data_IF_744838447147
#
_entry.id   IF_744838447147
#
_cell.length_a   1.000
_cell.length_b   1.000
_cell.length_c   1.000
_cell.angle_alpha   90.00
_cell.angle_beta   90.00
_cell.angle_gamma   90.00
#
_symmetry.space_group_name_H-M   'P 1'
#
loop_
_entity.id
_entity.type
_entity.pdbx_description
1 polymer ?
#
# COMPACT_ATOMS: atom_id res chain seq x y z
N UNK A 1 -1.85 9.69 2.20
CA UNK A 1 -2.41 11.03 1.57
C UNK A 1 -3.98 11.55 1.75
N UNK A 2 -4.74 12.49 1.73
CA UNK A 2 -6.10 12.60 1.63
C UNK A 2 -6.28 13.02 -0.03
N UNK A 3 -6.56 12.35 -0.91
CA UNK A 3 -7.52 13.19 -1.92
C UNK A 3 -8.91 13.87 -2.14
N UNK A 4 -8.82 15.56 -2.56
CA UNK A 4 -9.55 15.78 -3.02
C UNK A 4 -10.56 15.67 -4.04
N UNK A 5 -12.30 15.37 -4.53
CA UNK A 5 -12.88 15.51 -5.73
C UNK A 5 -11.72 15.93 -6.94
N UNK A 6 -11.85 15.57 -7.95
CA UNK A 6 -12.27 16.75 -9.07
C UNK A 6 -12.94 16.54 -9.83
N UNK A 7 -13.35 17.24 -10.26
CA UNK A 7 -15.01 17.41 -11.32
C UNK A 7 -14.35 17.93 -12.70
N UNK A 8 -14.89 17.65 -14.30
CA UNK A 8 -14.61 18.31 -15.16
C UNK A 8 -14.80 19.75 -15.19
N UNK A 9 -14.15 21.04 -15.44
CA UNK A 9 -14.59 22.21 -15.19
C UNK A 9 -15.06 22.93 -14.05
N UNK A 10 -15.53 22.21 -12.78
CA UNK A 10 -15.70 23.18 -11.69
C UNK A 10 -14.44 23.47 -11.13
N UNK A 11 -15.00 24.46 -10.53
CA UNK A 11 -14.09 24.89 -9.54
C UNK A 11 -13.56 24.61 -8.26
N UNK A 12 -12.67 24.82 -7.56
CA UNK A 12 -12.14 23.69 -6.19
C UNK A 12 -12.63 24.27 -5.27
N UNK A 13 -13.12 26.18 -5.06
CA UNK A 13 -13.98 26.10 -3.85
C UNK A 13 -15.40 24.80 -3.81
N UNK A 14 -15.74 24.77 -4.68
CA UNK A 14 -17.07 23.73 -4.43
C UNK A 14 -17.06 22.26 -3.90
N UNK A 15 -15.52 22.16 -2.92
CA UNK A 15 -15.18 21.17 -2.61
C UNK A 15 -14.29 21.32 -1.10
N UNK A 16 -14.20 22.27 -0.79
CA UNK A 16 -13.49 22.53 0.50
C UNK A 16 -13.79 22.29 1.53
N UNK A 17 -15.14 22.64 1.67
CA UNK A 17 -15.99 21.54 2.84
C UNK A 17 -16.25 19.79 2.93
N UNK A 18 -16.09 19.00 1.67
CA UNK A 18 -16.10 17.49 1.55
C UNK A 18 -14.78 16.92 1.94
N UNK A 19 -15.15 15.85 2.90
CA UNK A 19 -14.03 15.11 3.58
C UNK A 19 -13.49 14.24 2.18
N UNK A 20 -11.99 14.33 2.29
CA UNK A 20 -11.01 13.93 1.53
C UNK A 20 -11.43 12.17 1.26
N UNK A 21 -11.11 11.93 -0.24
CA UNK A 21 -10.92 10.10 0.15
C UNK A 21 -9.62 9.38 0.66
N UNK A 22 -9.24 8.47 1.46
CA UNK A 22 -8.38 8.21 2.12
C UNK A 22 -7.26 7.46 1.25
N UNK A 23 -6.33 8.23 1.06
CA UNK A 23 -5.07 6.97 -0.15
C UNK A 23 -4.03 6.91 0.76
N UNK A 24 -3.80 5.44 1.11
CA UNK A 24 -2.50 5.08 1.48
C UNK A 24 -1.93 4.23 0.34
N UNK A 25 -0.26 4.84 -0.18
CA UNK A 25 0.24 4.28 -1.44
C UNK A 25 1.85 3.92 -0.42
N UNK A 26 2.19 2.48 -1.58
CA UNK A 26 3.55 2.01 -0.90
C UNK A 26 4.32 1.67 -1.64
N UNK A 27 5.69 2.20 -1.81
CA UNK A 27 6.50 2.22 -2.76
C UNK A 27 7.26 0.52 -1.91
N UNK A 28 7.17 0.19 -3.21
CA UNK A 28 8.14 -1.76 -2.79
C UNK A 28 9.63 -1.37 -3.76
N UNK A 29 10.78 -1.41 -3.09
CA UNK A 29 12.16 -1.78 -3.48
C UNK A 29 12.65 -3.37 -3.51
N UNK A 30 12.80 -4.09 -4.67
CA UNK A 30 13.66 -5.03 -4.65
C UNK A 30 14.86 -5.35 -5.84
N UNK A 31 15.66 -5.87 -5.55
CA UNK A 31 16.57 -6.58 -6.60
C UNK A 31 15.95 -7.77 -7.42
N UNK A 32 16.44 -8.05 -8.90
CA UNK A 32 15.13 -8.76 -9.66
C UNK A 32 16.08 -10.15 -9.58
N UNK A 33 17.74 -10.07 -9.39
CA UNK A 33 19.28 -11.30 -10.15
C UNK A 33 18.76 -12.57 -9.42
N UNK A 34 18.08 -12.32 -8.03
CA UNK A 34 17.48 -13.50 -7.21
C UNK A 34 16.52 -14.16 -7.39
N UNK A 35 15.61 -13.87 -8.82
CA UNK A 35 14.27 -13.96 -8.79
C UNK A 35 14.86 -15.15 -10.11
N UNK A 36 15.82 -15.25 -10.51
CA UNK A 36 16.41 -16.75 -10.73
C UNK A 36 16.75 -16.28 -12.94
N UNK A 37 17.62 -15.60 -12.97
CA UNK A 37 18.53 -15.14 -14.09
C UNK A 37 19.73 -16.48 -13.78
N UNK A 38 19.65 -17.42 -14.37
CA UNK A 38 20.97 -18.44 -14.30
C UNK A 38 21.95 -18.04 -15.54
N UNK A 39 22.48 -16.82 -15.24
CA UNK A 39 23.19 -15.75 -16.12
C UNK A 39 24.82 -15.71 -15.45
N UNK A 40 25.37 -16.09 -15.09
CA UNK A 40 27.05 -15.19 -14.43
C UNK A 40 26.97 -14.35 -15.49
N UNK A 41 26.51 -12.50 -14.55
CA UNK A 41 27.13 -11.82 -15.65
C UNK A 41 27.28 -10.62 -14.57
N UNK A 42 28.53 -10.06 -14.90
CA UNK A 42 28.80 -8.92 -14.25
C UNK A 42 27.59 -7.77 -14.67
N UNK A 43 26.80 -7.03 -14.41
CA UNK A 43 26.08 -6.19 -14.47
C UNK A 43 25.63 -5.75 -13.17
N UNK A 44 25.83 -4.81 -12.55
CA UNK A 44 25.41 -3.69 -11.27
C UNK A 44 23.35 -3.98 -11.21
N UNK A 45 23.65 -4.81 -9.65
CA UNK A 45 22.16 -4.98 -9.56
C UNK A 45 21.26 -3.90 -9.99
N UNK A 46 20.06 -4.56 -10.85
CA UNK A 46 19.13 -3.54 -10.87
C UNK A 46 17.86 -3.23 -9.84
N UNK A 47 18.62 -2.55 -9.04
CA UNK A 47 17.22 -1.54 -7.94
C UNK A 47 15.91 -1.55 -9.24
N UNK A 48 14.48 -2.64 -8.48
CA UNK A 48 13.74 -2.33 -9.34
C UNK A 48 12.38 -1.72 -8.18
N UNK A 49 10.91 -0.86 -8.33
CA UNK A 49 10.26 -0.46 -8.00
C UNK A 49 9.41 -1.43 -8.35
N UNK A 50 7.67 -1.71 -7.15
CA UNK A 50 6.58 -1.22 -7.31
C UNK A 50 6.08 -0.60 -6.87
N UNK A 51 4.56 -0.21 -6.76
CA UNK A 51 3.89 0.53 -6.48
C UNK A 51 2.41 0.16 -5.81
N UNK A 52 1.83 0.19 -4.77
CA UNK A 52 0.83 -0.30 -4.46
C UNK A 52 0.30 1.60 -4.02
N UNK A 53 -1.04 1.54 -4.21
CA UNK A 53 -2.36 2.70 -4.54
C UNK A 53 -3.54 1.72 -3.57
N UNK A 54 -3.76 2.20 -2.59
CA UNK A 54 -4.60 1.78 -1.64
C UNK A 54 -6.05 2.43 -1.37
N UNK A 55 -6.79 3.03 -1.82
CA UNK A 55 -8.01 3.71 -2.16
C UNK A 55 -8.71 3.32 -1.11
N UNK A 56 -9.33 3.87 0.20
CA UNK A 56 -10.37 3.50 1.29
C UNK A 56 -11.35 3.80 0.58
N UNK A 57 -12.82 2.81 1.19
CA UNK A 57 -14.23 3.06 0.85
C UNK A 57 -14.31 2.98 2.32
N UNK A 58 -15.37 4.59 2.24
CA UNK A 58 -16.39 4.90 3.46
C UNK A 58 -15.57 5.08 5.00
N UNK A 59 -14.16 4.87 4.68
CA UNK A 59 -13.67 5.05 6.29
C UNK A 59 -12.63 6.10 5.87
N UNK A 60 -12.65 7.37 6.46
CA UNK A 60 -11.75 8.67 6.74
C UNK A 60 -10.85 8.57 7.53
N UNK A 61 -10.56 8.00 8.78
CA UNK A 61 -10.04 7.71 10.22
C UNK A 61 -8.34 7.60 9.56
N UNK A 62 -7.44 7.98 10.33
CA UNK A 62 -5.88 7.64 10.06
C UNK A 62 -5.52 7.03 11.56
N UNK A 63 -6.17 6.05 11.68
CA UNK A 63 -5.74 5.70 13.22
C UNK A 63 -4.75 4.65 12.89
N UNK A 64 -4.11 3.86 14.22
CA UNK A 64 -3.48 2.68 14.15
C UNK A 64 -3.62 1.33 13.70
N UNK A 65 -5.06 0.95 13.70
CA UNK A 65 -5.77 0.28 13.15
C UNK A 65 -5.90 0.17 12.13
N UNK A 66 -6.62 1.22 10.95
CA UNK A 66 -6.41 1.65 9.99
C UNK A 66 -5.11 1.12 8.85
N UNK A 67 -4.06 2.09 9.76
CA UNK A 67 -2.91 1.88 9.23
C UNK A 67 -2.53 0.25 9.34
N UNK A 68 -2.43 -0.50 10.06
CA UNK A 68 -1.96 -1.99 10.25
C UNK A 68 -2.91 -2.75 8.67
N UNK A 69 -4.01 -2.67 9.01
CA UNK A 69 -5.02 -3.27 7.95
C UNK A 69 -4.61 -3.25 6.30
N UNK A 70 -3.97 -1.85 6.38
CA UNK A 70 -3.60 -1.26 4.96
C UNK A 70 -1.94 -1.29 4.80
N UNK A 71 -0.90 -1.74 5.64
CA UNK A 71 0.11 -2.42 5.97
C UNK A 71 -0.41 -4.17 5.40
N UNK A 72 -1.19 -5.05 6.14
CA UNK A 72 -1.54 -5.63 5.64
C UNK A 72 -2.16 -6.23 4.05
N UNK A 73 -2.70 -5.35 3.63
CA UNK A 73 -3.07 -5.43 2.26
C UNK A 73 -1.99 -5.39 1.07
N UNK A 74 -0.96 -4.21 1.44
CA UNK A 74 0.50 -4.02 0.81
C UNK A 74 1.03 -5.65 1.14
N UNK A 75 1.25 -6.13 2.23
CA UNK A 75 1.54 -7.49 2.65
C UNK A 75 1.39 -8.64 1.60
N UNK A 76 -0.44 -8.91 1.44
CA UNK A 76 -1.09 -9.69 0.38
C UNK A 76 -0.74 -9.23 -0.88
N UNK A 77 -1.00 -7.97 -1.54
CA UNK A 77 0.05 -7.70 -2.60
C UNK A 77 1.03 -8.38 -3.44
N UNK A 78 2.12 -8.07 -2.07
CA UNK A 78 3.25 -7.99 -2.07
C UNK A 78 3.79 -9.57 -2.12
N UNK A 79 3.08 -10.49 -1.64
CA UNK A 79 3.01 -12.20 -1.76
C UNK A 79 3.02 -12.75 -2.93
N UNK A 80 1.61 -11.96 -3.86
CA UNK A 80 1.04 -12.15 -5.68
C UNK A 80 2.40 -12.18 -6.04
N UNK A 81 2.89 -10.52 -6.20
CA UNK A 81 3.77 -10.30 -7.13
C UNK A 81 5.43 -10.19 -7.01
N UNK A 82 5.77 -10.48 -5.79
CA UNK A 82 7.07 -11.04 -5.22
C UNK A 82 6.81 -12.23 -3.97
N UNK A 83 6.40 -13.57 -4.74
CA UNK A 83 5.94 -14.95 -3.44
C UNK A 83 7.50 -15.28 -3.46
N UNK A 84 8.49 -15.51 -3.83
CA UNK A 84 9.89 -15.54 -3.59
C UNK A 84 10.52 -15.19 -1.64
N UNK A 85 10.12 -13.71 -1.65
CA UNK A 85 10.32 -12.81 -0.71
C UNK A 85 9.33 -13.29 0.43
N UNK A 86 10.27 -13.44 1.68
CA UNK A 86 10.08 -13.65 3.35
C UNK A 86 10.39 -12.70 4.18
N UNK A 87 10.92 -11.56 4.12
CA UNK A 87 11.54 -10.58 4.92
C UNK A 87 11.11 -8.84 4.44
N UNK A 88 11.25 -8.14 5.06
CA UNK A 88 10.58 -7.25 5.43
C UNK A 88 11.58 -5.99 6.66
N UNK A 89 11.37 -4.81 6.58
CA UNK A 89 12.00 -3.48 7.44
C UNK A 89 11.37 -2.60 7.14
N UNK A 90 10.02 -2.10 7.40
CA UNK A 90 9.49 -1.14 6.98
C UNK A 90 9.55 0.22 7.47
N UNK A 91 9.52 1.01 6.69
CA UNK A 91 9.49 2.57 6.67
C UNK A 91 8.71 3.27 6.37
N UNK A 92 8.37 4.42 7.27
CA UNK A 92 7.31 4.69 7.48
C UNK A 92 7.95 6.15 7.38
N UNK A 93 7.05 7.09 7.56
CA UNK A 93 6.91 8.59 7.35
C UNK A 93 6.75 8.74 9.02
N UNK A 94 7.14 9.84 9.53
CA UNK A 94 6.75 10.32 10.99
C UNK A 94 5.88 10.80 11.43
N UNK A 95 4.47 10.28 10.44
CA UNK A 95 3.51 10.84 10.77
C UNK A 95 2.60 10.22 12.10
N UNK A 96 1.69 10.75 13.26
CA UNK A 96 1.18 10.45 14.32
C UNK A 96 0.60 8.49 13.92
N UNK A 97 0.27 8.60 12.90
CA UNK A 97 -0.74 7.42 12.73
C UNK A 97 0.54 5.63 12.76
N UNK A 98 1.73 6.67 12.27
CA UNK A 98 3.25 5.72 12.49
C UNK A 98 3.77 5.73 13.71
N UNK A 99 3.95 6.97 13.89
CA UNK A 99 4.31 7.18 15.25
C UNK A 99 3.85 7.01 16.46
N UNK A 100 3.87 5.80 16.89
CA UNK A 100 3.27 5.07 18.29
C UNK A 100 3.66 3.61 18.37
N UNK A 101 3.59 3.08 19.86
CA UNK A 101 4.39 2.27 20.24
C UNK A 101 3.48 1.02 19.60
N UNK A 102 2.09 0.71 19.15
CA UNK A 102 1.23 -0.42 18.95
C UNK A 102 1.81 -0.73 17.75
N UNK A 103 1.97 0.00 16.57
CA UNK A 103 2.71 -0.55 15.37
C UNK A 103 3.71 -1.28 15.24
N UNK A 104 4.98 -0.70 15.89
CA UNK A 104 5.90 -1.75 15.82
C UNK A 104 5.76 -3.09 16.19
N UNK A 105 4.97 -3.23 17.67
CA UNK A 105 4.59 -4.53 18.02
C UNK A 105 3.65 -5.23 17.43
N UNK A 106 2.59 -5.05 16.39
CA UNK A 106 1.36 -5.54 15.65
C UNK A 106 1.89 -5.71 14.39
N UNK A 107 3.05 -5.15 13.87
CA UNK A 107 3.46 -5.45 12.31
C UNK A 107 4.32 -6.48 12.49
N UNK A 108 5.14 -7.19 13.25
CA UNK A 108 5.56 -8.30 12.94
C UNK A 108 4.78 -9.73 13.02
N UNK A 109 3.51 -9.29 13.86
CA UNK A 109 2.56 -10.24 14.09
C UNK A 109 1.67 -10.33 12.36
N UNK A 110 1.36 -9.46 11.60
CA UNK A 110 0.72 -9.01 10.55
C UNK A 110 1.28 -9.87 9.41
N UNK A 111 2.78 -9.41 9.86
CA UNK A 111 3.65 -10.13 8.65
C UNK A 111 3.87 -11.32 8.64
N UNK A 112 4.22 -11.80 10.36
CA UNK A 112 4.25 -13.39 10.17
C UNK A 112 3.26 -14.68 9.76
N UNK A 113 1.82 -14.02 9.97
CA UNK A 113 0.65 -14.20 9.21
C UNK A 113 0.81 -14.01 7.97
N UNK A 114 1.05 -13.85 6.99
CA UNK A 114 1.26 -13.46 5.74
C UNK A 114 2.41 -14.23 5.12
N UNK A 115 3.78 -14.30 6.46
CA UNK A 115 4.84 -15.28 6.09
C UNK A 115 5.91 -14.71 5.91
N UNK A 116 5.90 -13.38 5.93
CA UNK A 116 7.20 -12.85 5.87
C UNK A 116 7.65 -12.05 7.36
N UNK A 117 9.11 -11.93 7.69
CA UNK A 117 9.37 -11.76 8.72
C UNK A 117 9.90 -9.94 8.93
N UNK A 118 9.25 -9.24 9.64
CA UNK A 118 10.21 -8.08 9.97
C UNK A 118 11.39 -8.09 10.74
N UNK A 119 12.47 -7.55 10.22
CA UNK A 119 13.58 -7.19 10.45
C UNK A 119 14.05 -6.22 11.56
N UNK A 120 13.02 -5.14 11.06
CA UNK A 120 13.62 -3.22 11.79
C UNK A 120 11.90 -2.81 11.08
N UNK A 121 11.76 -1.27 11.91
CA UNK A 121 10.86 -0.59 11.72
C UNK A 121 11.75 0.95 11.73
N UNK A 122 11.29 1.54 10.66
CA UNK A 122 12.05 2.84 10.53
C UNK A 122 11.26 3.84 10.15
N UNK A 123 11.30 5.21 10.74
CA UNK A 123 10.74 6.63 10.76
C UNK A 123 11.46 7.59 10.00
N UNK A 124 11.01 7.95 8.62
CA UNK A 124 12.07 8.95 8.60
C UNK A 124 12.03 10.07 9.09
N UNK A 125 12.67 10.99 8.78
CA UNK A 125 12.75 12.56 9.70
C UNK A 125 11.90 13.47 8.80
N UNK A 126 11.25 14.82 9.56
CA UNK A 126 10.22 15.46 9.02
C UNK A 126 10.53 16.21 7.68
N UNK A 127 12.07 16.04 7.40
CA UNK A 127 12.85 16.79 6.37
C UNK A 127 13.73 15.81 5.57
N UNK A 128 14.29 14.68 6.25
CA UNK A 128 14.69 13.58 5.55
C UNK A 128 14.04 13.14 4.61
N UNK A 129 13.34 13.20 3.20
CA UNK A 129 12.53 11.82 2.62
C UNK A 129 10.94 12.86 2.30
N UNK A 130 11.56 13.96 1.20
CA UNK A 130 10.56 14.15 0.29
C UNK A 130 10.25 12.95 -0.18
N UNK A 131 9.87 11.92 -0.15
CA UNK A 131 10.01 10.34 -0.56
C UNK A 131 9.37 9.91 -2.13
N UNK A 132 9.69 8.88 -2.28
CA UNK A 132 9.18 8.37 -4.02
C UNK A 132 7.75 8.11 -3.75
N UNK A 133 7.56 7.81 -2.07
CA UNK A 133 5.74 7.87 -2.46
C UNK A 133 5.19 9.26 -2.53
N UNK A 134 5.76 10.51 -2.05
CA UNK A 134 5.48 11.93 -3.03
C UNK A 134 5.59 11.68 -4.17
N UNK A 135 6.59 11.50 -4.57
CA UNK A 135 6.52 11.28 -6.19
C UNK A 135 5.84 10.62 -6.93
N UNK A 136 5.18 9.39 -6.36
CA UNK A 136 4.47 8.42 -6.94
C UNK A 136 2.57 9.50 -6.96
N UNK A 137 2.47 9.58 -5.54
CA UNK A 137 1.20 10.67 -5.25
C UNK A 137 1.40 11.82 -6.39
N UNK A 138 1.97 12.55 -6.70
CA UNK A 138 2.51 13.87 -7.75
C UNK A 138 2.12 13.15 -9.43
N UNK A 139 2.59 11.89 -9.92
CA UNK A 139 2.64 11.17 -11.01
C UNK A 139 1.01 10.72 -10.91
N UNK A 140 0.33 10.36 -9.96
CA UNK A 140 -0.66 9.74 -10.06
C UNK A 140 -1.86 10.85 -9.91
N UNK A 141 -2.05 11.78 -9.77
CA UNK A 141 -2.56 12.92 -9.52
C UNK A 141 -2.45 13.24 -11.02
N UNK A 142 -1.49 13.80 -11.50
CA UNK A 142 -1.08 13.98 -12.94
C UNK A 142 -2.22 12.70 -13.55
N UNK A 143 -2.00 11.74 -13.84
CA UNK A 143 -2.87 10.89 -14.48
C UNK A 143 -4.04 11.18 -13.91
N UNK A 144 -4.55 10.88 -13.30
CA UNK A 144 -6.04 11.38 -12.61
C UNK A 144 -6.60 12.63 -13.30
N UNK A 145 -5.71 13.68 -13.72
CA UNK A 145 -6.26 14.54 -13.86
C UNK A 145 -6.40 14.43 -15.25
N UNK A 146 -5.42 14.24 -16.27
CA UNK A 146 -5.87 14.03 -16.89
C UNK A 146 -6.79 13.02 -17.67
N UNK A 147 -7.78 12.27 -17.18
CA UNK A 147 -8.50 11.82 -17.24
C UNK A 147 -10.07 12.31 -16.78
N UNK A 148 -9.76 13.22 -16.06
CA UNK A 148 -10.96 14.36 -15.73
C UNK A 148 -11.17 15.08 -16.89
N UNK A 149 -9.67 15.79 -17.60
CA UNK A 149 -10.05 16.59 -19.01
C UNK A 149 -10.67 15.96 -19.72
N UNK A 150 -10.45 14.65 -19.55
CA UNK A 150 -11.29 13.65 -20.83
C UNK A 150 -12.58 13.65 -20.82
N UNK A 151 -13.29 13.80 -19.15
CA UNK A 151 -14.75 14.55 -19.10
C UNK A 151 -15.41 13.18 -18.22
N UNK A 152 -14.20 12.58 -17.86
CA UNK A 152 -14.83 11.68 -16.39
C UNK A 152 -14.51 12.46 -15.25
N UNK A 153 -15.73 12.27 -14.06
CA UNK A 153 -15.94 13.00 -12.71
C UNK A 153 -15.03 12.08 -11.61
N UNK A 154 -13.89 12.62 -10.75
CA UNK A 154 -13.53 11.57 -9.87
C UNK A 154 -13.96 12.01 -8.40
N UNK A 155 -14.98 11.72 -7.80
CA UNK A 155 -15.87 12.08 -6.38
C UNK A 155 -15.67 11.42 -5.57
N UNK A 156 -15.80 9.80 -6.38
CA UNK A 156 -15.64 8.99 -4.87
C UNK A 156 -14.44 7.90 -5.31
N UNK A 157 -14.55 6.98 -3.89
CA UNK A 157 -13.40 6.21 -3.48
C UNK A 157 -13.00 5.23 -5.15
N UNK A 158 -14.21 4.57 -5.45
CA UNK A 158 -14.23 3.81 -6.75
C UNK A 158 -13.76 4.47 -7.92
N UNK A 159 -14.37 5.35 -8.20
CA UNK A 159 -14.19 6.51 -9.05
C UNK A 159 -12.83 6.83 -9.60
N UNK A 160 -11.53 7.28 -8.64
CA UNK A 160 -10.40 7.27 -8.27
C UNK A 160 -9.87 6.08 -8.77
N UNK A 161 -10.02 4.71 -8.10
CA UNK A 161 -9.60 3.39 -8.57
C UNK A 161 -9.60 2.80 -10.14
N UNK A 162 -11.14 3.40 -10.57
CA UNK A 162 -10.84 3.47 -12.20
C UNK A 162 -10.50 4.51 -12.87
N UNK A 163 -10.50 5.97 -12.12
CA UNK A 163 -9.40 6.54 -12.60
C UNK A 163 -7.58 6.29 -12.86
N UNK A 164 -7.31 5.62 -11.94
CA UNK A 164 -6.09 5.23 -11.83
C UNK A 164 -5.32 4.05 -12.67
N UNK A 165 -6.77 3.33 -13.03
CA UNK A 165 -6.36 1.91 -13.36
C UNK A 165 -7.26 2.72 -15.53
N UNK A 166 -7.18 3.65 -15.53
CA UNK A 166 -7.65 4.21 -17.04
C UNK A 166 -6.21 4.64 -18.19
N UNK A 167 -6.90 3.78 -18.91
CA UNK A 167 -5.47 4.20 -20.10
C UNK A 167 -4.08 2.82 -19.71
N UNK A 168 -4.61 1.59 -19.20
CA UNK A 168 -3.56 0.92 -19.08
C UNK A 168 -3.39 1.09 -17.46
N UNK A 169 -3.72 2.04 -16.74
CA UNK A 169 -3.12 2.72 -15.86
C UNK A 169 -1.16 2.84 -15.73
N UNK A 170 -1.28 3.12 -14.51
CA UNK A 170 0.50 3.73 -14.06
C UNK A 170 1.31 2.32 -13.74
N UNK A 171 2.54 2.52 -14.92
CA UNK A 171 3.76 1.54 -15.26
C UNK A 171 4.09 0.93 -13.55
N UNK A 172 4.07 -0.22 -13.47
CA UNK A 172 4.31 -0.88 -12.09
C UNK A 172 3.44 -0.69 -11.07
N UNK A 173 2.34 -0.30 -11.06
CA UNK A 173 1.62 0.09 -10.00
C UNK A 173 -0.13 -0.26 -10.32
N UNK A 174 -0.01 -1.33 -8.65
CA UNK A 174 -1.32 -1.92 -8.79
C UNK A 174 -2.13 -1.01 -7.85
N UNK A 175 -3.27 -0.62 -8.07
CA UNK A 175 -4.41 0.55 -7.56
C UNK A 175 -5.56 -0.82 -6.94
N UNK A 176 -6.06 -0.19 -5.94
CA UNK A 176 -6.93 -1.07 -5.14
C UNK A 176 -7.83 -0.58 -4.21
N UNK A 177 -8.80 -0.74 -4.23
CA UNK A 177 -9.82 -0.57 -3.18
C UNK A 177 -10.29 -1.35 -2.27
N UNK A 178 -10.36 -0.80 -0.92
CA UNK A 178 -10.27 -1.51 0.25
C UNK A 178 -11.04 -1.18 1.15
N UNK A 179 -11.69 -2.12 1.99
CA UNK A 179 -13.03 -1.72 3.08
C UNK A 179 -12.40 -2.49 4.29
N UNK A 180 -12.41 -1.34 5.25
CA UNK A 180 -11.54 -1.38 6.76
C UNK A 180 -12.80 -2.07 7.42
N UNK A 181 -13.27 -3.23 7.58
CA UNK A 181 -14.52 -3.55 8.77
C UNK A 181 -13.62 -3.69 9.89
N UNK A 182 -14.11 -1.88 10.66
CA UNK A 182 -14.40 -1.67 11.70
C UNK A 182 -15.08 -2.51 12.87
N UNK A 183 -15.17 -3.78 12.83
CA UNK A 183 -16.04 -4.89 13.70
C UNK A 183 -14.58 -5.01 15.68
N UNK A 184 -15.44 -4.78 16.35
CA UNK A 184 -14.63 -4.68 17.71
C UNK A 184 -14.04 -3.86 18.07
N UNK A 185 -14.19 -2.51 18.29
CA UNK A 185 -12.62 -1.43 19.05
C UNK A 185 -12.60 -2.20 20.62
N UNK A 186 -12.98 -3.28 20.90
CA UNK A 186 -12.45 -3.68 22.39
C UNK A 186 -11.73 -5.19 22.15
N UNK A 187 -10.01 -5.25 21.44
CA UNK A 187 -9.45 -5.55 21.76
C UNK A 187 -7.72 -5.67 22.15
N UNK A 188 -7.83 -5.65 23.65
CA UNK A 188 -6.36 -6.21 24.14
C UNK A 188 -5.88 -7.46 23.45
N UNK A 189 -4.78 -7.54 22.88
CA UNK A 189 -4.27 -8.89 22.51
C UNK A 189 -5.29 -9.82 21.60
N UNK A 190 -5.85 -8.99 20.55
CA UNK A 190 -6.17 -10.24 19.33
C UNK A 190 -6.31 -9.52 18.24
N UNK A 191 -5.26 -10.08 17.05
CA UNK A 191 -5.02 -9.06 16.05
C UNK A 191 -5.93 -10.13 14.94
N UNK A 192 -7.14 -9.89 14.58
CA UNK A 192 -7.59 -10.12 13.36
C UNK A 192 -8.06 -8.75 12.96
N UNK A 193 -7.54 -8.24 11.26
CA UNK A 193 -7.76 -7.27 10.94
C UNK A 193 -8.75 -8.14 9.72
N UNK A 194 -10.21 -7.94 9.55
CA UNK A 194 -10.66 -8.70 8.05
C UNK A 194 -10.52 -7.57 7.06
N UNK A 195 -9.60 -7.33 6.18
CA UNK A 195 -9.25 -6.55 5.12
C UNK A 195 -9.76 -7.41 3.56
N UNK A 196 -11.00 -6.63 3.39
CA UNK A 196 -11.41 -6.89 2.09
C UNK A 196 -11.08 -6.07 0.94
N UNK A 197 -10.32 -6.58 0.00
CA UNK A 197 -9.56 -5.91 -1.15
C UNK A 197 -10.82 -6.08 -2.51
N UNK A 198 -10.98 -4.94 -2.70
CA UNK A 198 -12.61 -5.28 -3.94
C UNK A 198 -11.57 -5.19 -5.25
N UNK A 199 -11.79 -6.30 -5.71
CA UNK A 199 -10.99 -6.49 -7.07
C UNK A 199 -11.79 -6.12 -8.50
N UNK A 200 -12.33 -4.88 -8.96
CA UNK A 200 -13.19 -5.13 -9.90
C UNK A 200 -12.20 -5.73 -10.98
N UNK A 201 -12.51 -6.66 -11.49
CA UNK A 201 -12.28 -7.19 -12.57
C UNK A 201 -13.69 -7.58 -13.39
N UNK A 202 -13.19 -7.33 -14.79
CA UNK A 202 -14.46 -7.61 -15.67
C UNK A 202 -15.55 -8.75 -15.46
N UNK A 203 -16.24 -7.53 -14.84
CA UNK A 203 -17.63 -8.67 -14.48
C UNK A 203 -17.99 -9.64 -13.38
N UNK A 204 -17.33 -9.70 -12.37
CA UNK A 204 -17.26 -10.50 -11.58
C UNK A 204 -16.54 -9.75 -10.18
N UNK A 205 -17.47 -9.26 -9.65
CA UNK A 205 -16.89 -8.95 -7.91
C UNK A 205 -16.00 -10.33 -6.87
N UNK A 206 -14.80 -10.50 -6.90
CA UNK A 206 -14.41 -11.62 -6.21
C UNK A 206 -13.86 -11.07 -5.15
N UNK A 207 -14.46 -11.53 -3.91
CA UNK A 207 -13.91 -10.93 -2.48
C UNK A 207 -13.13 -12.45 -1.78
N UNK A 208 -11.79 -11.52 -1.44
CA UNK A 208 -10.80 -12.65 -0.37
C UNK A 208 -11.23 -11.78 1.15
N UNK A 209 -11.39 -12.84 1.70
CA UNK A 209 -11.16 -12.58 3.38
C UNK A 209 -11.02 -14.27 3.93
N UNK A 210 -9.77 -13.68 4.71
CA UNK A 210 -9.50 -15.15 5.54
C UNK A 210 -8.77 -14.75 6.75
N UNK A 211 -9.26 -15.65 7.64
CA UNK A 211 -8.09 -15.79 8.91
C UNK A 211 -6.97 -16.96 9.50
N UNK A 212 -6.05 -16.65 9.75
CA UNK A 212 -5.33 -17.64 10.16
C UNK A 212 -4.53 -17.48 11.11
N UNK A 213 -4.16 -18.65 11.69
CA UNK A 213 -3.07 -18.79 13.01
C UNK A 213 -1.63 -19.72 12.36
N UNK A 214 -0.78 -19.57 13.04
CA UNK A 214 0.52 -19.95 13.18
C UNK A 214 1.82 -19.74 13.40
N UNK A 215 2.95 -20.21 13.02
CA UNK A 215 4.34 -19.56 13.60
C UNK A 215 5.62 -20.20 13.39
N UNK A 216 7.08 -19.87 13.60
CA UNK A 216 8.09 -20.20 13.61
C UNK A 216 8.68 -20.85 12.38
N UNK A 217 9.99 -20.25 12.39
CA UNK A 217 11.61 -19.90 13.05
C UNK A 217 11.81 -19.10 12.10
N UNK A 218 13.47 -18.36 12.41
CA UNK A 218 13.88 -17.26 11.47
C UNK A 218 15.37 -17.69 10.60
N UNK A 219 15.48 -16.62 9.89
CA UNK A 219 16.01 -17.15 8.90
C UNK A 219 16.43 -15.80 7.66
N UNK A 220 17.57 -14.77 7.90
CA UNK A 220 18.27 -14.02 7.61
C UNK A 220 17.84 -13.13 5.77
N UNK A 221 17.98 -11.91 5.84
CA UNK A 221 17.31 -10.91 5.65
C UNK A 221 17.51 -11.21 3.79
N UNK A 222 16.78 -10.19 3.06
CA UNK A 222 16.50 -8.95 3.18
C UNK A 222 14.82 -7.99 2.52
N UNK A 223 15.10 -6.67 1.70
CA UNK A 223 13.91 -5.87 2.19
C UNK A 223 13.80 -4.85 0.86
N UNK A 224 12.27 -3.80 1.40
CA UNK A 224 11.78 -2.89 0.09
C UNK A 224 11.78 -1.23 0.98
N UNK A 225 12.35 -0.12 0.08
CA UNK A 225 13.20 1.12 1.29
C UNK A 225 13.85 0.37 2.27
N UNK A 226 12.86 -0.51 3.50
CA UNK A 226 13.35 -1.94 3.69
C UNK A 226 14.80 -2.04 2.30
N UNK A 227 15.48 -2.44 2.81
CA UNK A 227 16.70 -2.86 1.69
C UNK A 227 16.78 -3.79 1.17
N UNK A 228 17.43 -4.04 0.26
CA UNK A 228 16.96 -5.65 -0.61
C UNK A 228 18.72 -6.61 -0.82
N UNK A 229 18.43 -7.21 -0.24
CA UNK A 229 19.71 -8.52 -0.46
C UNK A 229 19.18 -9.75 -0.39
N UNK A 230 19.17 -10.49 -1.19
CA UNK A 230 18.22 -12.53 -0.85
C UNK A 230 19.72 -12.88 -0.79
N UNK A 231 19.54 -14.19 -0.74
CA UNK A 231 20.95 -15.17 -0.68
C UNK A 231 20.86 -15.99 -1.88
#
# INVERSE_FOLDING_TARGET
MKFGPLCYREKTIDFLDKKGISWHATVVFYLPDDYGSDVENTSPHHLSMLFYDHIVQGDTQQDVSGVASLLEAAMMQLKIDLPKVKEVVAISDNATCYQNTRLPIILPFIAKAKGFSVLRFMHTETQDGKSMVDALFAIALQHVSKIVVEGMDVITSSTLVTALRAGGGLKKTAAELIQLERKNKNFALGIIFDVRTITECHGLEEIMSINTWGGAQIGKGLAFDVFVIPQ
#
